data_IF_022048588446
#
_entry.id   IF_022048588446
#
_cell.length_a   1.000
_cell.length_b   1.000
_cell.length_c   1.000
_cell.angle_alpha   90.00
_cell.angle_beta   90.00
_cell.angle_gamma   90.00
#
_symmetry.space_group_name_H-M   'P 1'
#
loop_
_entity.id
_entity.type
_entity.pdbx_description
1 polymer ?
#
# COMPACT_ATOMS: atom_id res chain seq x y z
N UNK A 1 -16.96 8.04 -6.90
CA UNK A 1 -17.08 6.88 -6.82
C UNK A 1 -16.38 6.04 -5.20
N UNK A 2 -17.11 6.19 -3.93
CA UNK A 2 -16.26 5.33 -2.51
C UNK A 2 -16.24 3.97 -2.77
N UNK A 3 -15.14 3.33 -3.09
CA UNK A 3 -14.80 2.29 -3.23
C UNK A 3 -15.52 1.58 -2.23
N UNK A 4 -16.51 0.37 -1.67
CA UNK A 4 -16.92 -0.20 -1.47
C UNK A 4 -16.53 -1.82 -1.29
N UNK A 5 -15.73 -2.40 -0.49
CA UNK A 5 -15.89 -3.80 -0.24
C UNK A 5 -16.98 -4.28 0.42
N UNK A 6 -17.02 -5.89 -0.58
CA UNK A 6 -18.71 -6.41 0.26
C UNK A 6 -17.93 -7.90 0.03
N UNK A 7 -17.65 -8.38 1.49
CA UNK A 7 -17.46 -10.27 1.64
C UNK A 7 -18.96 -10.51 1.47
N UNK A 8 -18.58 -11.81 0.94
CA UNK A 8 -20.13 -12.80 0.85
C UNK A 8 -20.31 -13.14 2.67
N UNK A 9 -21.25 -13.05 3.07
CA UNK A 9 -21.49 -13.45 4.41
C UNK A 9 -20.61 -14.49 5.27
N UNK A 10 -20.51 -15.66 4.50
CA UNK A 10 -19.66 -16.58 4.64
C UNK A 10 -17.93 -16.69 4.05
N UNK A 11 -18.02 -15.36 3.81
CA UNK A 11 -16.16 -15.41 3.22
C UNK A 11 -15.53 -13.76 3.84
N UNK A 12 -16.12 -13.60 4.86
CA UNK A 12 -15.13 -12.83 5.80
C UNK A 12 -13.89 -13.19 6.27
N UNK A 13 -13.26 -12.01 5.79
CA UNK A 13 -11.49 -12.79 5.57
C UNK A 13 -11.33 -12.19 6.99
N UNK A 14 -9.85 -13.60 7.59
CA UNK A 14 -8.96 -12.93 8.41
C UNK A 14 -8.00 -11.89 8.50
N UNK A 15 -7.80 -11.04 9.19
CA UNK A 15 -6.47 -10.20 8.92
C UNK A 15 -5.68 -10.91 7.88
N UNK A 16 -4.96 -12.12 9.10
CA UNK A 16 -4.39 -13.08 8.08
C UNK A 16 -4.42 -13.47 7.25
N UNK A 17 -5.27 -13.86 6.46
CA UNK A 17 -5.85 -14.60 4.90
C UNK A 17 -6.17 -13.64 4.16
N UNK A 18 -6.24 -11.81 4.64
CA UNK A 18 -6.79 -10.92 3.88
C UNK A 18 -4.92 -11.05 3.44
N UNK A 19 -3.59 -10.51 4.31
CA UNK A 19 -2.35 -10.57 4.09
C UNK A 19 -1.59 -11.26 2.86
N UNK A 20 -2.17 -12.68 3.17
CA UNK A 20 -1.82 -13.95 2.15
C UNK A 20 -1.90 -13.52 1.18
N UNK A 21 -3.09 -12.99 1.07
CA UNK A 21 -3.68 -12.64 -0.82
C UNK A 21 -2.74 -11.51 -1.16
N UNK A 22 -2.63 -9.85 -0.34
CA UNK A 22 -1.58 -8.91 -0.33
C UNK A 22 -0.73 -9.69 -0.88
N UNK A 23 0.28 -10.12 -0.24
CA UNK A 23 1.45 -10.95 -0.55
C UNK A 23 1.60 -11.76 -1.69
N UNK A 24 0.71 -12.66 -1.97
CA UNK A 24 0.41 -13.24 -3.35
C UNK A 24 0.72 -12.05 -4.42
N UNK A 25 0.09 -11.17 -4.16
CA UNK A 25 -0.60 -10.35 -5.38
C UNK A 25 1.18 -9.35 -5.71
N UNK A 26 2.11 -9.07 -4.19
CA UNK A 26 3.39 -8.70 -4.50
C UNK A 26 4.41 -9.18 -5.02
N UNK A 27 4.11 -10.16 -4.35
CA UNK A 27 5.56 -11.59 -4.80
C UNK A 27 6.36 -11.43 -5.67
N UNK A 28 5.90 -10.74 -7.04
CA UNK A 28 6.56 -10.86 -8.15
C UNK A 28 7.28 -9.44 -8.51
N UNK A 29 6.87 -8.67 -7.57
CA UNK A 29 7.56 -7.29 -7.71
C UNK A 29 8.17 -6.51 -6.33
N UNK A 30 7.76 -6.97 -5.46
CA UNK A 30 8.17 -6.46 -4.13
C UNK A 30 9.07 -7.39 -3.61
N UNK A 31 10.16 -7.06 -2.76
CA UNK A 31 11.29 -7.79 -1.76
C UNK A 31 9.98 -7.33 -0.42
N UNK A 32 9.99 -8.60 0.09
CA UNK A 32 8.89 -9.18 0.82
C UNK A 32 9.51 -9.25 2.36
N UNK A 33 9.35 -8.84 3.57
CA UNK A 33 9.69 -9.43 5.27
C UNK A 33 8.56 -9.89 5.76
N UNK A 34 8.12 -11.12 5.82
CA UNK A 34 6.85 -11.09 6.97
C UNK A 34 6.94 -11.09 8.08
N UNK A 35 6.49 -10.82 9.23
CA UNK A 35 6.22 -10.39 10.69
C UNK A 35 7.76 -9.78 11.08
N UNK A 36 8.23 -8.37 9.99
CA UNK A 36 9.50 -7.90 10.30
C UNK A 36 9.69 -7.80 11.78
N UNK A 37 10.79 -7.93 12.42
CA UNK A 37 11.44 -7.85 14.25
C UNK A 37 11.47 -6.16 14.21
N UNK A 38 10.50 -5.58 14.64
CA UNK A 38 10.49 -4.08 14.03
C UNK A 38 9.94 -3.36 15.70
N UNK A 39 9.54 -4.16 16.62
CA UNK A 39 9.04 -3.96 17.84
C UNK A 39 7.95 -2.88 17.42
N UNK A 40 6.65 -3.23 16.65
CA UNK A 40 5.43 -2.53 15.87
C UNK A 40 4.51 -4.55 15.97
N UNK A 41 3.94 -4.76 16.44
CA UNK A 41 3.17 -6.15 17.03
C UNK A 41 2.00 -6.45 15.82
N UNK A 42 1.70 -4.95 15.65
CA UNK A 42 0.75 -5.12 14.53
C UNK A 42 1.63 -5.28 12.70
N UNK A 43 2.63 -4.92 12.49
CA UNK A 43 3.13 -4.75 11.24
C UNK A 43 3.09 -6.73 11.59
N UNK A 44 2.37 -7.41 9.94
CA UNK A 44 2.18 -8.33 9.50
C UNK A 44 3.06 -8.71 8.57
N UNK A 45 3.66 -7.68 7.52
CA UNK A 45 4.72 -7.64 6.71
C UNK A 45 5.06 -6.06 6.30
N UNK A 46 6.13 -6.42 6.05
CA UNK A 46 6.98 -4.93 5.27
C UNK A 46 7.09 -5.34 3.96
N UNK A 47 7.16 -4.36 2.92
CA UNK A 47 7.35 -4.71 1.23
C UNK A 47 7.85 -3.45 0.51
N UNK A 48 8.84 -3.53 -0.23
CA UNK A 48 10.07 -3.04 -0.97
C UNK A 48 9.83 -3.15 -2.18
N UNK A 49 9.23 -1.82 -2.79
CA UNK A 49 9.66 -2.02 -4.63
C UNK A 49 10.50 -0.88 -4.74
N UNK A 50 11.45 -1.27 -5.80
CA UNK A 50 12.51 -0.79 -5.92
C UNK A 50 12.71 -1.15 -7.59
N UNK A 51 12.22 0.80 -8.13
CA UNK A 51 11.89 0.17 -9.57
C UNK A 51 13.72 0.46 -9.99
N UNK A 52 13.49 -0.56 -10.72
CA UNK A 52 15.47 -1.34 -11.05
C UNK A 52 15.44 -1.36 -12.66
N UNK A 53 16.10 -0.42 -13.00
CA UNK A 53 16.89 -0.02 -14.55
C UNK A 53 17.56 -1.38 -14.90
N UNK A 54 16.36 -2.04 -15.23
CA UNK A 54 17.02 -3.10 -16.24
C UNK A 54 16.14 -2.90 -17.82
N UNK A 55 16.87 -1.81 -17.94
CA UNK A 55 17.26 -1.56 -19.72
C UNK A 55 18.33 -0.43 -20.06
N UNK A 56 19.25 -0.78 -20.20
CA UNK A 56 20.09 -0.16 -21.68
C UNK A 56 19.58 -1.42 -22.39
N UNK A 57 18.82 -0.39 -22.82
CA UNK A 57 18.54 0.08 -24.62
C UNK A 57 18.98 0.83 -25.17
N UNK A 58 20.10 0.77 -25.66
CA UNK A 58 20.63 1.36 -26.70
C UNK A 58 20.10 2.49 -27.34
N UNK A 59 20.38 3.28 -26.48
CA UNK A 59 20.94 5.37 -27.82
C UNK A 59 21.10 6.07 -26.87
N UNK A 60 22.37 6.58 -27.08
CA UNK A 60 23.30 7.67 -26.41
C UNK A 60 23.15 8.87 -26.13
N UNK A 61 21.43 8.91 -26.04
CA UNK A 61 20.86 10.24 -25.70
C UNK A 61 19.61 10.18 -24.75
N UNK A 62 19.46 8.98 -24.31
CA UNK A 62 18.34 8.21 -23.22
C UNK A 62 18.21 8.71 -21.87
N UNK A 63 19.64 9.46 -21.33
CA UNK A 63 20.17 9.65 -20.09
C UNK A 63 19.55 10.20 -18.95
N UNK A 64 18.12 10.97 -19.66
CA UNK A 64 17.20 11.98 -19.03
C UNK A 64 15.64 11.99 -18.29
N UNK A 65 15.93 10.39 -17.98
CA UNK A 65 14.63 9.72 -17.44
C UNK A 65 15.08 9.02 -16.21
N UNK A 66 16.13 8.71 -15.63
CA UNK A 66 15.82 7.69 -14.54
C UNK A 66 15.51 7.57 -13.62
N UNK A 67 14.18 7.11 -13.83
CA UNK A 67 12.85 6.94 -12.12
C UNK A 67 13.41 6.40 -11.40
N UNK A 68 13.91 7.35 -10.41
CA UNK A 68 14.14 5.98 -9.51
C UNK A 68 13.30 6.23 -8.16
N UNK A 69 11.73 5.46 -8.46
CA UNK A 69 11.01 5.14 -7.66
C UNK A 69 11.11 4.21 -6.81
N UNK A 70 10.74 4.58 -5.00
CA UNK A 70 10.75 3.63 -4.52
C UNK A 70 9.45 3.41 -4.05
N UNK A 71 8.81 2.42 -3.01
CA UNK A 71 7.78 2.25 -2.24
C UNK A 71 8.17 1.36 -0.93
N UNK A 72 7.72 1.80 -0.17
CA UNK A 72 7.97 1.16 1.17
C UNK A 72 6.39 1.01 1.53
N UNK A 73 5.82 -0.27 1.20
CA UNK A 73 4.57 -0.73 2.07
C UNK A 73 4.64 -1.74 3.38
N UNK A 74 3.75 -0.86 4.41
CA UNK A 74 3.85 -1.16 5.82
C UNK A 74 2.27 -1.80 5.88
N UNK A 75 2.36 -2.79 6.12
CA UNK A 75 0.94 -3.59 6.03
C UNK A 75 0.54 -4.18 7.54
N UNK A 76 -0.10 -3.44 8.45
CA UNK A 76 -0.72 -3.57 9.49
C UNK A 76 -1.96 -4.42 9.58
N UNK A 77 -2.03 -5.33 10.49
CA UNK A 77 -3.26 -5.88 10.74
C UNK A 77 -3.83 -5.78 12.33
N UNK A 78 -5.50 -5.02 12.05
CA UNK A 78 -6.31 -4.77 13.34
C UNK A 78 -7.29 -5.22 13.33
N UNK A 79 -8.04 -6.05 14.12
CA UNK A 79 -9.24 -6.78 14.58
C UNK A 79 -10.35 -5.37 14.64
N UNK A 80 -9.84 -3.61 15.20
CA UNK A 80 -10.81 -3.09 15.44
C UNK A 80 -9.96 -1.55 14.99
N UNK A 81 -10.03 -0.96 14.07
CA UNK A 81 -8.85 0.10 13.87
C UNK A 81 -10.23 1.46 14.68
N UNK A 82 -9.08 2.08 15.49
CA UNK A 82 -9.89 2.92 16.18
C UNK A 82 -8.79 4.44 15.91
N UNK A 83 -8.91 5.76 16.18
CA UNK A 83 -8.84 6.86 16.15
C UNK A 83 -7.01 6.78 16.21
N UNK A 84 -7.01 6.53 17.65
CA UNK A 84 -5.45 6.35 18.06
C UNK A 84 -4.43 5.25 17.54
N UNK A 85 -5.03 4.35 17.26
CA UNK A 85 -4.18 3.01 16.76
C UNK A 85 -4.26 3.44 15.18
N UNK A 86 -4.84 4.47 14.78
CA UNK A 86 -4.59 4.93 13.33
C UNK A 86 -3.73 6.14 13.22
N UNK A 87 -3.12 6.53 13.86
CA UNK A 87 -2.60 7.88 14.04
C UNK A 87 -1.51 7.09 14.57
N UNK A 88 -0.92 6.44 15.26
CA UNK A 88 -0.32 5.83 15.62
C UNK A 88 0.41 4.90 14.32
N UNK A 89 -0.17 4.00 14.15
CA UNK A 89 0.03 3.24 12.54
C UNK A 89 0.67 4.16 11.53
N UNK A 90 0.15 5.31 11.36
CA UNK A 90 0.53 6.63 10.31
C UNK A 90 2.06 6.89 10.91
N UNK A 91 2.01 7.46 11.98
CA UNK A 91 3.48 7.31 12.44
C UNK A 91 4.59 7.27 12.41
N UNK A 92 4.07 5.89 12.83
CA UNK A 92 4.89 4.30 12.58
C UNK A 92 5.65 4.20 11.52
N UNK A 93 4.49 3.91 10.28
CA UNK A 93 5.07 3.98 8.82
C UNK A 93 5.83 5.63 8.62
N UNK A 94 5.43 6.56 8.60
CA UNK A 94 6.40 7.72 8.55
C UNK A 94 7.94 7.55 9.27
N UNK A 95 8.02 7.42 10.41
CA UNK A 95 9.36 6.99 10.80
C UNK A 95 10.37 6.33 10.28
N UNK A 96 9.79 5.01 10.02
CA UNK A 96 10.33 3.98 9.67
C UNK A 96 10.62 4.00 8.27
N UNK A 97 9.84 5.14 6.99
CA UNK A 97 9.96 4.95 5.55
C UNK A 97 10.97 6.35 5.32
N UNK A 98 11.00 7.48 6.64
CA UNK A 98 12.40 8.40 6.44
C UNK A 98 13.71 7.69 6.65
N UNK A 99 13.89 6.43 7.47
CA UNK A 99 14.81 6.15 7.90
C UNK A 99 15.34 5.22 6.96
N UNK A 100 14.52 4.86 5.61
CA UNK A 100 14.97 4.02 4.11
C UNK A 100 15.41 5.21 3.15
N UNK A 101 14.71 6.17 2.80
CA UNK A 101 14.91 7.35 2.05
C UNK A 101 16.41 8.09 2.13
N UNK A 102 16.88 7.46 1.19
CA UNK A 102 17.92 8.20 1.02
C UNK A 102 17.82 9.15 -0.62
N UNK A 103 18.05 10.27 0.07
CA UNK A 103 17.61 11.56 -1.08
C UNK A 103 18.94 11.70 -1.94
N UNK A 104 19.47 10.93 -3.08
CA UNK A 104 20.62 10.99 -4.29
C UNK A 104 19.88 12.08 -5.27
N UNK A 105 20.61 12.52 -6.45
CA UNK A 105 20.62 13.46 -7.40
C UNK A 105 19.54 13.03 -8.41
N UNK A 106 19.25 11.70 -8.84
CA UNK A 106 18.15 10.82 -9.30
C UNK A 106 17.13 10.33 -8.82
N UNK A 107 16.75 10.47 -7.26
CA UNK A 107 16.05 10.41 -6.48
C UNK A 107 14.58 10.92 -7.28
N UNK A 108 13.59 10.28 -7.64
CA UNK A 108 12.73 10.71 -7.86
C UNK A 108 10.87 10.86 -7.35
N UNK A 109 11.05 9.65 -6.63
CA UNK A 109 9.97 10.06 -5.21
C UNK A 109 10.07 8.57 -4.98
N UNK A 110 9.58 8.94 -3.32
CA UNK A 110 9.35 7.72 -2.66
C UNK A 110 8.09 7.98 -1.77
N UNK A 111 7.72 6.83 -1.94
CA UNK A 111 6.29 6.10 -1.14
C UNK A 111 6.54 5.50 0.34
N UNK A 112 5.89 6.18 0.94
CA UNK A 112 5.82 5.55 2.14
C UNK A 112 4.51 4.99 2.63
N UNK A 113 3.91 3.68 2.71
CA UNK A 113 2.33 3.36 2.25
C UNK A 113 2.15 2.60 3.46
N UNK A 114 1.69 3.07 3.85
CA UNK A 114 0.83 2.54 5.37
C UNK A 114 -0.44 2.07 4.82
N UNK A 115 -0.83 0.66 4.99
CA UNK A 115 -1.84 -0.46 4.41
C UNK A 115 -2.52 -0.86 5.97
N UNK A 116 -3.30 -0.84 6.14
CA UNK A 116 -4.20 -1.31 7.54
C UNK A 116 -5.35 -2.08 6.66
N UNK A 117 -5.04 -3.73 7.19
CA UNK A 117 -6.37 -4.62 7.04
C UNK A 117 -6.64 -4.58 8.51
N UNK A 118 -7.83 -4.26 8.18
CA UNK A 118 -8.84 -4.35 9.72
C UNK A 118 -10.10 -4.76 9.42
N UNK A 119 -10.51 -5.61 10.77
CA UNK A 119 -11.84 -6.60 10.52
C UNK A 119 -12.56 -5.28 11.11
N UNK A 120 -12.83 -4.20 11.45
CA UNK A 120 -13.71 -3.33 11.66
C UNK A 120 -13.04 -1.55 11.85
N UNK A 121 -13.48 -0.71 11.24
CA UNK A 121 -13.25 0.66 11.26
C UNK A 121 -14.19 1.24 12.09
N UNK A 122 -13.66 2.44 13.20
CA UNK A 122 -14.74 3.58 13.74
C UNK A 122 -14.52 4.50 12.05
N UNK A 123 -15.42 5.47 12.05
CA UNK A 123 -15.68 6.82 11.48
C UNK A 123 -14.55 7.16 11.53
N UNK A 124 -14.34 7.75 13.32
CA UNK A 124 -12.66 8.48 13.64
C UNK A 124 -11.46 7.90 13.19
N UNK A 125 -11.15 6.85 13.11
CA UNK A 125 -10.15 6.11 12.37
C UNK A 125 -10.28 6.15 10.79
N UNK A 126 -11.54 6.05 10.49
CA UNK A 126 -11.65 6.48 8.71
C UNK A 126 -11.43 8.21 8.54
N UNK A 127 -11.33 8.84 9.36
CA UNK A 127 -10.52 10.68 9.56
C UNK A 127 -9.87 10.76 9.41
N UNK A 128 -8.81 9.87 10.29
CA UNK A 128 -7.33 10.09 10.47
C UNK A 128 -6.90 9.31 9.04
N UNK A 129 -7.23 7.84 8.80
CA UNK A 129 -6.50 7.56 7.56
C UNK A 129 -6.81 8.57 6.19
N UNK A 130 -7.86 8.98 6.20
CA UNK A 130 -8.45 10.18 4.75
C UNK A 130 -7.82 11.30 5.05
N UNK A 131 -7.34 12.03 6.54
CA UNK A 131 -7.02 13.41 6.59
C UNK A 131 -5.17 12.91 6.30
N UNK A 132 -4.39 12.29 6.96
CA UNK A 132 -3.07 11.90 6.95
C UNK A 132 -2.39 12.22 5.71
N UNK A 133 -1.48 13.25 5.62
CA UNK A 133 -0.74 14.15 4.21
C UNK A 133 0.84 14.17 4.79
N UNK A 134 1.51 13.84 3.98
CA UNK A 134 3.09 14.57 4.51
C UNK A 134 3.44 13.87 3.08
N UNK A 135 4.23 15.69 2.83
CA UNK A 135 4.78 15.75 1.81
C UNK A 135 6.50 16.00 2.14
N UNK A 136 7.44 15.62 1.66
CA UNK A 136 8.90 16.33 1.79
C UNK A 136 9.55 16.56 0.67
N UNK A 137 9.75 17.34 -0.29
CA UNK A 137 10.50 17.52 -1.42
C UNK A 137 12.40 17.61 -0.72
N UNK A 138 13.24 16.77 -1.36
CA UNK A 138 14.38 16.97 -0.87
C UNK A 138 15.58 18.06 -1.97
N UNK A 139 15.70 19.17 -1.35
CA UNK A 139 16.66 20.32 -2.16
C UNK A 139 15.92 20.78 -3.46
N UNK A 140 14.57 21.57 -3.05
CA UNK A 140 14.19 22.14 -3.61
C UNK A 140 13.29 21.01 -5.17
N UNK A 141 13.03 20.31 -5.16
CA UNK A 141 12.34 18.65 -5.57
C UNK A 141 13.99 18.35 -6.43
N UNK A 142 15.08 18.91 -6.76
CA UNK A 142 15.54 18.50 -7.47
C UNK A 142 16.32 17.38 -7.16
N UNK A 143 15.95 16.34 -5.99
CA UNK A 143 16.40 14.94 -5.08
C UNK A 143 15.01 14.33 -4.53
N UNK A 144 14.38 14.79 -5.61
CA UNK A 144 13.13 14.14 -5.67
C UNK A 144 11.95 14.52 -4.24
N UNK A 145 11.34 13.88 -4.09
CA UNK A 145 9.87 14.41 -2.64
C UNK A 145 10.01 12.42 -2.27
N UNK A 146 9.25 12.71 -0.89
CA UNK A 146 8.77 11.62 -0.07
C UNK A 146 7.56 11.63 0.05
N UNK A 147 6.11 11.14 0.26
CA UNK A 147 5.04 10.88 0.18
C UNK A 147 4.24 10.33 0.52
N UNK A 148 3.44 10.34 1.95
CA UNK A 148 2.60 9.28 2.20
C UNK A 148 1.14 8.93 1.47
N UNK A 149 1.15 7.55 1.57
CA UNK A 149 0.00 7.22 1.06
C UNK A 149 -0.47 6.52 2.03
N UNK A 150 -1.75 6.80 2.38
CA UNK A 150 -2.80 5.81 3.67
C UNK A 150 -4.14 4.91 2.95
N UNK A 151 -3.86 4.28 3.37
CA UNK A 151 -5.44 3.28 2.78
C UNK A 151 -5.75 2.01 3.95
N UNK A 152 -6.98 1.71 4.32
CA UNK A 152 -7.35 1.76 5.13
C UNK A 152 -8.65 0.11 4.44
N UNK A 153 -8.72 -0.73 4.60
CA UNK A 153 -10.48 -2.05 4.67
C UNK A 153 -10.57 -2.74 5.93
N UNK A 154 -11.69 -2.20 5.68
CA UNK A 154 -12.61 -3.11 6.26
C UNK A 154 -12.65 -4.46 5.65
N UNK A 155 -12.32 -5.55 6.66
CA UNK A 155 -12.76 -7.09 6.14
C UNK A 155 -13.80 -7.90 6.87
N UNK A 156 -14.75 -7.13 7.26
CA UNK A 156 -16.14 -7.11 7.84
C UNK A 156 -17.02 -6.84 6.58
N UNK A 157 -16.53 -6.19 5.96
CA UNK A 157 -17.52 -5.26 4.87
C UNK A 157 -17.57 -3.84 5.26
N UNK A 158 -17.81 -2.92 3.98
CA UNK A 158 -17.69 -1.17 4.30
C UNK A 158 -17.05 -0.43 3.44
N UNK A 159 -16.72 0.89 3.36
CA UNK A 159 -15.90 1.35 2.88
C UNK A 159 -14.93 1.44 3.11
N UNK A 160 -13.99 1.32 1.83
CA UNK A 160 -12.17 1.37 1.36
C UNK A 160 -11.85 2.87 1.99
N UNK A 161 -11.17 3.22 2.81
CA UNK A 161 -10.68 4.20 2.89
C UNK A 161 -9.15 4.77 1.91
N UNK A 162 -9.14 6.32 1.97
CA UNK A 162 -7.74 6.57 2.10
C UNK A 162 -7.47 8.10 1.66
N UNK A 163 -6.07 8.54 1.63
CA UNK A 163 -5.89 9.52 2.01
C UNK A 163 -5.83 10.30 0.32
N UNK A 164 -5.91 11.26 -0.13
CA UNK A 164 -5.87 11.69 -1.63
C UNK A 164 -4.66 11.45 -2.74
N UNK A 165 -3.30 10.60 -1.98
CA UNK A 165 -2.08 10.20 -2.81
C UNK A 165 -2.47 8.82 -2.92
N UNK A 166 -3.42 8.05 -1.77
CA UNK A 166 -3.34 6.77 -1.45
C UNK A 166 -4.36 6.59 -2.41
N UNK A 167 -5.66 7.01 -3.15
CA UNK A 167 -6.31 6.49 -3.81
C UNK A 167 -6.06 5.16 -4.85
N UNK A 168 -5.03 5.17 -5.50
CA UNK A 168 -4.22 4.04 -6.52
C UNK A 168 -4.03 2.34 -5.85
N UNK A 169 -3.68 2.99 -4.09
CA UNK A 169 -3.40 2.31 -3.25
C UNK A 169 -4.66 1.43 -2.78
N UNK A 170 -6.36 2.37 -2.76
CA UNK A 170 -7.34 1.89 -2.40
C UNK A 170 -7.96 1.19 -3.44
N UNK A 171 -7.79 1.39 -4.81
CA UNK A 171 -7.99 0.67 -6.21
C UNK A 171 -7.25 -0.37 -6.05
N UNK A 172 -6.46 -0.98 -5.83
CA UNK A 172 -5.30 -1.60 -5.40
C UNK A 172 -6.19 -2.78 -4.66
N UNK A 173 -6.45 -2.24 -3.01
CA UNK A 173 -6.87 -2.81 -2.12
C UNK A 173 -8.52 -3.57 -3.04
N UNK A 174 -9.09 -2.82 -3.42
CA UNK A 174 -10.33 -3.37 -3.98
C UNK A 174 -10.32 -4.20 -5.02
N UNK A 175 -9.20 -4.23 -5.98
CA UNK A 175 -9.28 -5.05 -7.27
C UNK A 175 -8.80 -6.72 -6.43
N UNK A 176 -8.27 -6.51 -5.97
CA UNK A 176 -7.46 -7.78 -4.84
C UNK A 176 -8.61 -8.61 -4.42
N UNK A 177 -9.23 -7.81 -3.12
CA UNK A 177 -10.27 -8.35 -2.41
C UNK A 177 -11.73 -8.39 -3.32
N UNK A 178 -12.07 -8.18 -4.74
CA UNK A 178 -13.13 -8.45 -5.15
C UNK A 178 -13.35 -9.83 -5.94
N UNK A 179 -14.50 -10.21 -5.68
CA UNK A 179 -14.91 -12.17 -6.01
C UNK A 179 -14.03 -11.69 -7.69
N UNK A 180 -13.33 -12.85 -7.71
CA UNK A 180 -13.27 -12.87 -9.48
C UNK A 180 -14.14 -13.28 -9.92
N UNK A 181 -14.76 -12.24 -10.83
CA UNK A 181 -16.00 -13.48 -12.47
C UNK A 181 -15.31 -14.12 -12.70
N UNK A 182 -15.90 -15.71 -12.44
CA UNK A 182 -15.51 -17.00 -12.95
C UNK A 182 -16.46 -16.08 -14.66
N UNK A 183 -14.61 -16.04 -15.78
CA UNK A 183 -14.87 -16.31 -16.97
C UNK A 183 -15.68 -17.59 -17.14
N UNK A 184 -16.95 -17.70 -17.64
CA UNK A 184 -17.23 -19.08 -18.01
C UNK A 184 -17.01 -18.95 -19.59
N UNK A 185 -15.55 -19.53 -19.92
CA UNK A 185 -15.40 -19.98 -21.03
C UNK A 185 -16.09 -21.16 -21.65
N UNK A 186 -17.52 -21.14 -22.04
CA UNK A 186 -18.70 -21.90 -22.97
C UNK A 186 -17.98 -22.49 -23.68
N UNK A 187 -17.55 -23.53 -23.65
CA UNK A 187 -17.01 -24.34 -24.84
C UNK A 187 -18.28 -24.57 -25.47
N UNK A 188 -17.86 -23.63 -26.82
CA UNK A 188 -19.15 -24.48 -28.34
C UNK A 188 -18.58 -25.58 -28.35
N UNK A 189 -20.03 -26.62 -28.40
CA UNK A 189 -19.78 -28.13 -28.37
C UNK A 189 -20.52 -27.50 -29.96
N UNK A 190 -20.18 -29.02 -30.70
CA UNK A 190 -20.38 -29.19 -32.12
C UNK A 190 -20.47 -28.37 -32.83
#
# INVERSE_FOLDING_TARGET
MALTYRPEPDKILSPDKALEIILKSYRGYYDITEKPDSGEPLLGAFCEYHQRDEKYVLTSKAKLWETNEHEYAYVYLVDRLDEETAARLVADTLVRAKALVKPVKNHMASYACCLVLCGSMTPEAARVIKKSRYRKSFRFSWYGWMELRSAAIPLSGGPIVSNRVGRDTAKFLYRVFQPRKKTFFGKKGN
#
